data_IF_892989259961
#
_entry.id   IF_892989259961
#
_cell.length_a   1.000
_cell.length_b   1.000
_cell.length_c   1.000
_cell.angle_alpha   90.00
_cell.angle_beta   90.00
_cell.angle_gamma   90.00
#
_symmetry.space_group_name_H-M   'P 1'
#
loop_
_entity.id
_entity.type
_entity.pdbx_description
1 polymer ?
#
# COMPACT_ATOMS: atom_id res chain seq x y z
N UNK A 1 15.31 -20.71 -16.58
CA UNK A 1 15.58 -19.63 -15.84
C UNK A 1 15.64 -19.62 -14.54
N UNK A 2 16.79 -18.00 -13.88
CA UNK A 2 16.69 -17.81 -12.43
C UNK A 2 15.68 -17.16 -11.96
N UNK A 3 15.50 -16.32 -12.50
CA UNK A 3 14.41 -15.57 -11.76
C UNK A 3 12.87 -15.61 -12.47
N UNK A 4 11.93 -15.35 -12.05
CA UNK A 4 10.90 -15.64 -12.95
C UNK A 4 9.74 -14.62 -12.08
N UNK A 5 8.53 -13.98 -12.57
CA UNK A 5 7.31 -13.44 -12.22
C UNK A 5 6.65 -14.49 -11.02
N UNK A 6 6.21 -13.92 -10.12
CA UNK A 6 5.64 -14.11 -8.74
C UNK A 6 4.22 -14.53 -9.06
N UNK A 7 3.77 -13.41 -9.36
CA UNK A 7 2.08 -13.71 -10.01
C UNK A 7 1.48 -13.78 -11.51
N UNK A 8 2.19 -14.56 -12.35
CA UNK A 8 2.16 -14.78 -13.39
C UNK A 8 0.46 -14.91 -14.09
N UNK A 9 -0.53 -15.62 -13.24
CA UNK A 9 -1.72 -15.62 -13.42
C UNK A 9 -2.18 -14.60 -12.95
N UNK A 10 -1.90 -13.32 -12.91
CA UNK A 10 -2.60 -11.97 -11.95
C UNK A 10 -3.35 -12.80 -10.91
N UNK A 11 -3.20 -13.14 -10.13
CA UNK A 11 -4.03 -14.22 -9.44
C UNK A 11 -4.55 -12.82 -7.77
N UNK A 12 -3.64 -11.44 -7.67
CA UNK A 12 -3.60 -10.90 -6.76
C UNK A 12 -2.96 -10.76 -6.11
N UNK A 13 -1.84 -11.96 -6.19
CA UNK A 13 -0.84 -12.17 -4.99
C UNK A 13 0.23 -10.81 -4.93
N UNK A 14 0.13 -9.96 -6.03
CA UNK A 14 1.53 -9.03 -6.47
C UNK A 14 1.88 -8.60 -4.86
N UNK A 15 0.88 -8.52 -3.85
CA UNK A 15 0.88 -7.76 -2.85
C UNK A 15 2.07 -8.32 -1.92
N UNK A 16 2.02 -9.72 -1.64
CA UNK A 16 2.72 -10.43 -0.84
C UNK A 16 3.53 -10.53 -0.71
N UNK A 17 4.23 -10.12 -2.22
CA UNK A 17 6.07 -9.59 -2.48
C UNK A 17 6.66 -8.58 -1.37
N UNK A 18 5.59 -7.64 -1.05
CA UNK A 18 5.91 -6.73 -0.18
C UNK A 18 5.55 -6.68 1.43
N UNK A 19 4.69 -7.82 1.85
CA UNK A 19 4.69 -8.14 3.09
C UNK A 19 5.06 -9.76 3.92
N UNK A 20 5.45 -10.48 2.73
CA UNK A 20 6.24 -11.65 2.84
C UNK A 20 7.40 -11.77 3.32
N UNK A 21 8.00 -12.88 4.12
CA UNK A 21 9.29 -12.53 3.64
C UNK A 21 9.59 -13.60 2.59
N UNK A 22 10.29 -13.49 1.78
CA UNK A 22 10.31 -14.15 0.36
C UNK A 22 11.90 -14.48 -0.31
N UNK A 23 12.39 -15.31 1.08
CA UNK A 23 13.42 -16.59 1.08
C UNK A 23 13.30 -17.13 0.09
N UNK A 24 13.31 -17.52 -1.50
CA UNK A 24 13.29 -18.00 -2.39
C UNK A 24 12.60 -17.57 -3.50
N UNK A 25 11.94 -16.10 -3.25
CA UNK A 25 11.18 -15.71 -4.53
C UNK A 25 12.09 -15.64 -5.64
N UNK A 26 11.70 -16.28 -6.87
CA UNK A 26 12.49 -16.47 -8.36
C UNK A 26 11.97 -14.60 -8.76
N UNK A 27 11.38 -13.84 -8.55
CA UNK A 27 10.73 -12.62 -8.77
C UNK A 27 11.84 -11.31 -8.15
N UNK A 28 12.30 -12.05 -7.03
CA UNK A 28 13.09 -10.71 -6.01
C UNK A 28 14.83 -11.30 -6.54
N UNK A 29 15.17 -10.18 -7.13
CA UNK A 29 16.89 -10.21 -7.35
C UNK A 29 17.78 -9.42 -6.23
N UNK A 30 17.11 -8.23 -5.73
CA UNK A 30 17.79 -8.03 -5.00
C UNK A 30 16.86 -7.55 -3.36
N UNK A 31 17.40 -7.75 -2.60
CA UNK A 31 16.36 -6.96 -1.11
C UNK A 31 17.45 -7.27 0.24
N UNK A 32 16.98 -5.79 0.82
CA UNK A 32 17.28 -5.73 2.17
C UNK A 32 16.85 -6.78 3.35
N UNK A 33 17.54 -7.90 3.24
CA UNK A 33 16.85 -8.74 4.72
C UNK A 33 17.06 -8.14 5.94
N UNK A 34 15.77 -7.83 6.73
CA UNK A 34 15.57 -7.37 8.19
C UNK A 34 15.47 -8.68 9.12
N UNK A 35 16.15 -9.15 10.13
CA UNK A 35 15.99 -10.51 10.78
C UNK A 35 15.38 -9.93 12.04
N UNK A 36 13.85 -10.70 12.42
CA UNK A 36 13.47 -10.37 13.81
C UNK A 36 14.36 -10.23 15.13
N UNK A 37 14.42 -9.56 16.18
CA UNK A 37 13.46 -8.73 16.26
C UNK A 37 13.91 -7.20 15.63
N UNK A 38 13.79 -6.87 14.24
CA UNK A 38 14.43 -6.02 13.79
C UNK A 38 13.67 -4.51 14.12
N UNK A 39 13.75 -3.78 14.36
CA UNK A 39 12.70 -2.66 15.17
C UNK A 39 13.09 -1.26 13.53
N UNK A 40 13.57 -1.71 12.50
CA UNK A 40 13.90 -1.15 11.35
C UNK A 40 12.29 -1.12 10.83
N UNK A 41 11.81 -2.27 10.82
CA UNK A 41 10.50 -2.25 10.42
C UNK A 41 8.63 -2.20 11.09
N UNK A 42 9.33 -1.77 12.34
CA UNK A 42 8.34 -1.05 13.31
C UNK A 42 7.87 0.56 12.73
N UNK A 43 8.82 0.97 12.50
CA UNK A 43 8.77 2.47 12.13
C UNK A 43 7.30 2.29 10.81
N UNK A 44 7.47 1.31 9.90
CA UNK A 44 7.04 1.84 8.16
C UNK A 44 5.28 1.21 8.92
N UNK A 45 4.93 0.26 10.04
CA UNK A 45 3.92 0.20 10.14
C UNK A 45 3.01 1.26 10.96
N UNK A 46 4.20 1.96 11.63
CA UNK A 46 3.65 2.93 12.42
C UNK A 46 3.08 4.35 11.66
N UNK A 47 4.58 4.31 10.64
CA UNK A 47 4.20 5.48 9.82
C UNK A 47 3.11 5.55 8.84
N UNK A 48 2.52 4.36 8.25
CA UNK A 48 1.83 3.78 7.44
C UNK A 48 0.33 4.02 7.76
N UNK A 49 -0.03 3.73 9.05
CA UNK A 49 -1.15 3.27 9.62
C UNK A 49 -2.28 4.34 9.98
N UNK A 50 -3.24 4.20 9.79
CA UNK A 50 -4.41 4.96 10.30
C UNK A 50 -4.91 5.00 11.56
N UNK A 51 -5.02 5.78 12.21
CA UNK A 51 -6.16 5.88 13.56
C UNK A 51 -4.91 5.47 14.91
N UNK A 52 -3.86 4.18 14.20
CA UNK A 52 -3.41 3.68 15.19
C UNK A 52 -1.91 4.07 15.47
N UNK A 53 -1.48 4.40 13.97
CA UNK A 53 -0.06 4.53 13.94
C UNK A 53 0.07 6.00 13.68
N UNK A 54 1.15 6.78 12.88
CA UNK A 54 1.51 8.15 12.76
C UNK A 54 0.87 8.83 11.83
N UNK A 55 0.30 8.21 10.53
CA UNK A 55 -0.06 8.52 9.19
C UNK A 55 1.07 9.18 8.44
N UNK A 56 2.33 8.81 8.60
CA UNK A 56 3.34 10.18 8.33
C UNK A 56 3.63 9.62 6.42
N UNK A 57 3.63 8.59 6.08
CA UNK A 57 4.15 7.76 5.16
C UNK A 57 2.25 8.20 3.80
N UNK A 58 2.17 9.17 3.36
CA UNK A 58 0.85 9.67 2.49
C UNK A 58 1.40 9.84 1.28
N UNK A 59 0.50 9.05 0.36
CA UNK A 59 0.73 9.08 -0.96
C UNK A 59 0.32 10.45 -1.56
N UNK A 60 0.67 10.84 -2.48
CA UNK A 60 0.17 11.98 -3.56
C UNK A 60 -0.76 12.06 -4.21
N UNK A 61 -1.55 12.89 -4.47
CA UNK A 61 -2.52 13.09 -5.74
C UNK A 61 -1.97 12.37 -6.91
N UNK A 62 -0.96 13.37 -7.40
CA UNK A 62 -0.10 12.92 -8.39
C UNK A 62 0.23 11.11 -8.18
N UNK A 63 0.92 10.60 -7.55
CA UNK A 63 0.60 9.18 -7.69
C UNK A 63 -0.28 8.44 -7.88
N UNK A 64 -1.75 8.78 -7.39
CA UNK A 64 -3.17 8.55 -7.51
C UNK A 64 -3.49 8.31 -8.93
N UNK A 65 -2.82 9.35 -9.67
CA UNK A 65 -3.61 9.95 -10.84
C UNK A 65 -2.60 9.20 -11.67
N UNK A 66 -1.27 8.79 -11.59
CA UNK A 66 -0.54 7.88 -12.38
C UNK A 66 -0.95 6.58 -12.22
N UNK A 67 -1.46 5.78 -11.87
CA UNK A 67 -2.55 4.76 -11.91
C UNK A 67 -3.56 4.88 -12.89
N UNK A 68 -3.51 4.07 -14.19
CA UNK A 68 -4.20 4.00 -15.13
C UNK A 68 -5.70 3.72 -14.99
N UNK A 69 -6.93 3.72 -15.90
CA UNK A 69 -7.65 3.03 -15.65
C UNK A 69 -7.33 1.73 -15.95
N UNK A 70 -8.68 0.65 -15.89
CA UNK A 70 -8.78 -0.83 -15.72
C UNK A 70 -8.41 -1.18 -17.45
N UNK A 71 -8.68 0.02 -18.50
CA UNK A 71 -8.15 -0.54 -20.11
C UNK A 71 -6.86 -0.13 -20.17
N UNK A 72 -6.13 0.62 -19.65
CA UNK A 72 -4.91 1.26 -19.55
C UNK A 72 -4.96 2.04 -19.99
N UNK A 73 -5.45 3.28 -20.00
CA UNK A 73 -5.62 4.43 -20.59
C UNK A 73 -5.07 5.46 -19.05
N UNK A 74 -4.58 6.51 -19.45
CA UNK A 74 -3.91 7.53 -18.14
C UNK A 74 -5.86 8.39 -18.07
N UNK A 75 -6.02 8.65 -16.68
CA UNK A 75 -6.74 9.05 -16.38
C UNK A 75 -7.56 10.59 -16.70
N UNK A 76 -6.49 10.92 -17.32
CA UNK A 76 -6.98 12.07 -18.02
C UNK A 76 -7.13 12.40 -19.66
N UNK A 77 -7.26 11.14 -20.21
CA UNK A 77 -8.04 10.85 -21.45
C UNK A 77 -8.88 9.38 -20.88
N UNK A 78 -8.82 8.99 -20.08
CA UNK A 78 -10.19 7.52 -20.15
C UNK A 78 -11.15 8.04 -20.29
N UNK A 79 -12.14 7.26 -20.78
CA UNK A 79 -13.81 7.13 -21.08
C UNK A 79 -14.03 6.72 -19.66
N UNK A 80 -13.76 5.62 -18.76
CA UNK A 80 -14.54 4.82 -17.98
C UNK A 80 -14.12 5.69 -16.60
N UNK A 81 -12.93 6.27 -16.30
CA UNK A 81 -13.51 7.18 -14.80
C UNK A 81 -14.12 8.25 -15.03
N UNK A 82 -14.56 8.23 -13.58
CA UNK A 82 -15.30 9.13 -12.94
C UNK A 82 -14.78 9.69 -11.84
N UNK A 83 -14.90 10.97 -11.49
CA UNK A 83 -14.94 11.79 -10.67
C UNK A 83 -15.90 11.88 -9.45
N UNK A 84 -16.80 11.47 -9.59
CA UNK A 84 -17.79 11.14 -8.40
C UNK A 84 -17.72 9.80 -8.46
N UNK A 85 -16.70 9.13 -8.34
CA UNK A 85 -16.39 7.46 -8.33
C UNK A 85 -15.18 7.12 -8.62
N UNK A 86 -13.66 7.85 -8.05
CA UNK A 86 -12.53 8.00 -8.37
C UNK A 86 -11.80 6.71 -8.54
N UNK A 87 -12.18 6.31 -7.60
CA UNK A 87 -11.46 4.76 -7.37
C UNK A 87 -12.13 3.92 -7.89
N UNK A 88 -13.31 3.79 -8.91
CA UNK A 88 -14.07 2.48 -9.68
C UNK A 88 -13.18 2.65 -10.89
N UNK A 89 -13.42 1.52 -11.65
CA UNK A 89 -12.61 1.13 -12.91
C UNK A 89 -11.00 1.23 -12.81
N UNK A 90 -10.04 1.28 -11.87
CA UNK A 90 -8.83 1.67 -11.96
C UNK A 90 -7.64 0.75 -12.02
N UNK A 91 -7.27 0.70 -12.06
CA UNK A 91 -5.79 -0.31 -12.38
C UNK A 91 -5.70 -1.44 -10.95
N UNK A 92 -5.70 -2.42 -10.75
CA UNK A 92 -6.06 -3.26 -9.37
C UNK A 92 -4.55 -2.68 -8.63
N UNK A 93 -3.65 -2.57 -8.92
CA UNK A 93 -2.41 -1.80 -8.39
C UNK A 93 -2.37 -0.76 -7.58
N UNK A 94 -3.97 0.37 -8.00
CA UNK A 94 -4.28 1.37 -6.97
C UNK A 94 -4.73 0.50 -5.92
N UNK A 95 -5.29 -0.39 -5.51
CA UNK A 95 -6.13 -0.75 -4.42
C UNK A 95 -5.68 -1.49 -3.59
N UNK A 96 -3.87 -2.21 -4.03
CA UNK A 96 -2.84 -3.27 -3.43
C UNK A 96 -1.80 -1.79 -2.70
N UNK A 97 -1.79 -0.51 -3.40
CA UNK A 97 -0.65 0.02 -3.11
C UNK A 97 -1.20 1.49 -1.77
N UNK A 98 -2.50 1.57 -1.99
CA UNK A 98 -3.09 2.76 -1.53
C UNK A 98 -4.67 2.57 -1.13
N UNK A 99 -4.22 2.95 0.37
CA UNK A 99 -5.64 2.71 1.40
C UNK A 99 -6.29 4.07 1.14
N UNK A 100 -7.72 4.58 0.93
CA UNK A 100 -8.22 5.33 0.48
C UNK A 100 -9.79 6.15 1.02
N UNK A 101 -10.65 6.11 1.31
CA UNK A 101 -11.79 6.70 1.97
C UNK A 101 -13.31 5.57 1.43
N UNK A 102 -13.31 5.06 2.34
CA UNK A 102 -14.43 3.74 2.50
C UNK A 102 -13.56 2.41 2.56
N UNK A 103 -12.23 2.31 2.39
CA UNK A 103 -11.80 0.75 2.60
C UNK A 103 -11.45 0.64 4.48
N UNK A 104 -11.24 -0.47 4.05
CA UNK A 104 -10.78 -1.27 5.60
C UNK A 104 -9.76 -1.89 5.90
N UNK A 105 -9.02 -1.52 6.99
CA UNK A 105 -7.77 -2.20 7.14
C UNK A 105 -7.54 -2.66 9.13
N UNK A 106 -7.31 -3.91 9.17
CA UNK A 106 -7.40 -4.00 10.64
C UNK A 106 -8.72 -3.45 11.18
N UNK A 107 -9.91 -3.73 10.75
CA UNK A 107 -11.15 -3.72 11.69
C UNK A 107 -11.93 -2.05 11.58
N UNK A 108 -10.22 -1.43 11.14
CA UNK A 108 -10.88 0.38 10.46
C UNK A 108 -11.16 0.62 9.68
N UNK A 109 -12.45 1.01 9.20
CA UNK A 109 -12.92 1.93 7.96
C UNK A 109 -12.08 3.51 7.80
N UNK A 110 -10.88 3.97 6.88
CA UNK A 110 -10.86 5.05 6.59
C UNK A 110 -12.12 5.82 6.10
N UNK A 111 -12.13 6.70 6.78
CA UNK A 111 -12.45 8.14 7.36
C UNK A 111 -12.16 9.59 6.68
N UNK A 112 -11.73 9.82 5.40
CA UNK A 112 -11.14 10.69 5.31
C UNK A 112 -12.03 12.48 5.33
N UNK A 113 -13.17 12.47 5.35
CA UNK A 113 -14.18 13.34 5.40
C UNK A 113 -13.50 14.40 6.57
N UNK A 114 -13.69 15.85 6.63
CA UNK A 114 -13.46 16.76 7.29
C UNK A 114 -13.40 17.33 8.53
N UNK A 115 -12.71 17.32 9.82
CA UNK A 115 -12.92 17.79 10.86
C UNK A 115 -14.10 17.46 11.99
N UNK A 116 -15.35 17.06 11.40
CA UNK A 116 -16.09 16.95 12.13
C UNK A 116 -17.37 15.40 12.55
N UNK A 117 -16.58 14.45 12.07
CA UNK A 117 -17.68 13.13 11.73
C UNK A 117 -16.92 12.84 12.69
N UNK A 118 -17.36 12.05 13.81
CA UNK A 118 -17.30 10.97 14.93
C UNK A 118 -16.18 9.83 14.35
N UNK A 119 -15.19 9.73 14.72
CA UNK A 119 -14.22 8.28 13.82
C UNK A 119 -13.70 8.42 12.84
N UNK A 120 -13.39 10.19 12.10
CA UNK A 120 -12.74 10.40 11.29
C UNK A 120 -11.49 9.76 11.20
N UNK A 121 -10.52 9.38 10.17
CA UNK A 121 -8.96 9.12 10.45
C UNK A 121 -8.34 10.44 9.24
N UNK A 122 -9.10 11.21 8.76
CA UNK A 122 -9.06 12.48 8.02
C UNK A 122 -8.40 13.39 7.95
N UNK A 123 -7.79 14.25 7.40
CA UNK A 123 -6.99 15.78 7.58
C UNK A 123 -7.35 16.35 8.83
N UNK A 124 -6.18 16.68 9.07
CA UNK A 124 -6.87 17.61 10.59
C UNK A 124 -7.70 17.34 11.44
N UNK A 125 -7.66 15.99 11.93
CA UNK A 125 -8.37 15.59 13.11
C UNK A 125 -8.02 14.95 14.05
N UNK A 126 -6.61 14.60 14.40
CA UNK A 126 -5.38 15.03 15.31
C UNK A 126 -4.03 14.53 14.50
N UNK A 127 -2.56 14.55 15.03
CA UNK A 127 -1.34 15.62 14.52
C UNK A 127 -1.37 13.75 13.57
N UNK A 128 -1.56 12.44 13.84
CA UNK A 128 -1.09 11.32 12.95
C UNK A 128 -2.09 11.13 11.86
N UNK A 129 -3.37 11.69 11.61
CA UNK A 129 -3.92 11.79 10.23
C UNK A 129 -3.08 12.20 8.34
N UNK A 130 -3.48 11.59 8.11
CA UNK A 130 -3.27 11.77 6.71
C UNK A 130 -2.99 13.36 5.93
N UNK A 131 -2.09 13.93 5.21
CA UNK A 131 -1.73 14.93 4.83
C UNK A 131 -2.57 14.95 3.40
N UNK A 132 -2.71 14.11 2.80
CA UNK A 132 -3.33 13.78 1.51
C UNK A 132 -4.47 13.55 1.71
N UNK A 133 -5.28 12.76 2.38
CA UNK A 133 -6.18 12.03 1.94
C UNK A 133 -6.20 10.38 1.75
N UNK A 134 -4.80 10.09 1.61
CA UNK A 134 -4.32 8.88 1.19
C UNK A 134 -3.68 8.16 2.33
N UNK A 135 -3.52 7.17 2.65
CA UNK A 135 -2.32 6.21 3.45
C UNK A 135 -1.75 5.33 2.33
N UNK A 136 -0.73 4.72 2.63
CA UNK A 136 -0.03 3.60 1.71
C UNK A 136 -0.32 2.32 2.51
N UNK A 137 -0.40 1.56 1.55
CA UNK A 137 -0.93 0.02 1.83
C UNK A 137 0.09 -1.02 1.59
N UNK A 138 0.58 -0.76 0.41
CA UNK A 138 2.50 -1.50 -0.09
C UNK A 138 2.89 -2.46 0.44
N UNK A 139 3.16 -2.02 1.96
CA UNK A 139 3.92 -2.28 2.81
C UNK A 139 3.22 -3.43 4.45
N UNK A 140 1.96 -3.59 4.01
CA UNK A 140 1.21 -3.39 5.51
C UNK A 140 0.59 -4.98 5.04
N UNK A 141 1.06 -5.86 5.92
CA UNK A 141 0.24 -7.42 5.62
C UNK A 141 -1.00 -6.70 6.94
N UNK A 142 -2.36 -7.44 5.86
CA UNK A 142 -3.63 -7.10 6.25
C UNK A 142 -3.84 -8.37 7.54
N UNK A 143 -3.19 -9.48 7.38
CA UNK A 143 -3.29 -9.98 8.72
C UNK A 143 -2.86 -9.82 10.39
N UNK A 144 -1.91 -8.87 9.68
CA UNK A 144 -0.89 -8.67 11.00
C UNK A 144 -1.43 -7.29 11.59
N UNK A 145 -2.27 -6.97 12.90
CA UNK A 145 -2.44 -5.67 13.10
C UNK A 145 -1.24 -5.42 14.11
N UNK A 146 -0.89 -4.39 13.64
CA UNK A 146 0.31 -3.61 13.85
C UNK A 146 0.77 -3.33 15.67
N UNK A 147 -0.86 -3.16 16.44
CA UNK A 147 -0.47 -3.20 17.93
C UNK A 147 -0.50 -4.31 18.38
N UNK A 148 -1.22 -5.30 17.90
CA UNK A 148 -1.22 -6.58 18.49
C UNK A 148 0.20 -7.50 18.41
N UNK A 149 0.74 -7.28 17.05
CA UNK A 149 2.29 -8.50 16.96
C UNK A 149 3.32 -7.47 17.62
N UNK A 150 3.25 -6.62 18.55
CA UNK A 150 4.79 -6.16 19.04
C UNK A 150 5.84 -5.63 18.36
N UNK A 151 5.12 -5.20 16.60
CA UNK A 151 6.03 -4.24 16.36
C UNK A 151 7.37 -5.38 15.56
N UNK A 152 7.28 -6.28 16.04
CA UNK A 152 8.57 -6.68 15.91
C UNK A 152 8.58 -7.28 14.13
N UNK A 153 7.92 -7.02 13.51
CA UNK A 153 8.07 -7.38 11.97
C UNK A 153 9.49 -7.85 10.93
N UNK A 154 10.15 -8.71 10.81
CA UNK A 154 11.45 -9.10 10.19
C UNK A 154 11.06 -9.00 8.70
N UNK A 155 10.83 -7.95 8.00
CA UNK A 155 10.50 -7.94 6.59
C UNK A 155 11.65 -7.69 6.08
N UNK A 156 11.71 -8.16 4.88
CA UNK A 156 12.54 -7.48 3.48
C UNK A 156 12.16 -6.63 2.95
N UNK A 157 13.05 -5.82 3.06
CA UNK A 157 13.23 -4.57 1.93
C UNK A 157 13.60 -5.12 0.37
N UNK A 158 12.75 -4.94 -0.31
CA UNK A 158 12.65 -5.55 -2.00
C UNK A 158 13.19 -4.00 -2.69
N UNK A 159 14.44 -3.78 -3.12
CA UNK A 159 15.21 -3.38 -3.96
C UNK A 159 15.00 -3.50 -5.58
N UNK A 160 15.08 -4.59 -6.05
CA UNK A 160 15.20 -4.70 -7.39
C UNK A 160 14.28 -6.08 -7.25
N UNK A 161 13.50 -6.42 -8.03
CA UNK A 161 12.39 -7.33 -9.01
C UNK A 161 12.95 -7.61 -10.69
N UNK A 162 12.49 -8.70 -10.69
CA UNK A 162 12.83 -9.05 -11.98
C UNK A 162 11.72 -8.19 -13.07
N UNK A 163 10.27 -7.85 -12.50
CA UNK A 163 9.32 -7.35 -13.32
C UNK A 163 9.85 -5.69 -14.08
N UNK A 164 10.90 -5.39 -12.71
CA UNK A 164 11.70 -4.39 -13.58
C UNK A 164 13.09 -3.93 -14.72
N UNK A 165 13.57 -5.75 -14.78
CA UNK A 165 14.48 -5.63 -15.78
C UNK A 165 13.63 -5.98 -16.85
N UNK A 166 12.80 -6.86 -16.69
CA UNK A 166 11.52 -7.23 -18.13
C UNK A 166 10.95 -5.47 -18.97
N UNK A 167 10.70 -4.15 -18.05
CA UNK A 167 10.00 -3.11 -18.02
C UNK A 167 11.31 -2.16 -19.03
N UNK A 168 12.79 -2.25 -18.90
CA UNK A 168 14.00 -1.74 -19.58
C UNK A 168 14.45 -2.33 -20.95
#
# INVERSE_FOLDING_TARGET
NKYDLYDKENTGKYQELFWEKTDGCEEIILAVQYNAPDKTNYLIGWECFPTKGWGGLNPTQSLVDAFKDSEGAPISKSKIYSEKNPFANRDPRLEVNVLHDGEEMYGVTIKVAPLKSSGSTGIAQHGDATATGYYQQKWLDPSIDPQSAGWEMGKDWVTIRYAEVLLT
#
